data_IF_609000561747
#
_entry.id   IF_609000561747
#
_cell.length_a   1.000
_cell.length_b   1.000
_cell.length_c   1.000
_cell.angle_alpha   90.00
_cell.angle_beta   90.00
_cell.angle_gamma   90.00
#
_symmetry.space_group_name_H-M   'P 1'
#
loop_
_entity.id
_entity.type
_entity.pdbx_description
1 polymer ?
#
# COMPACT_ATOMS: atom_id res chain seq x y z
N UNK A 1 11.37 14.38 8.50
CA UNK A 1 12.19 13.30 8.44
C UNK A 1 11.51 12.27 8.25
N UNK A 2 9.86 11.82 8.24
CA UNK A 2 9.24 10.76 8.32
C UNK A 2 8.48 10.04 6.84
N UNK A 3 8.88 11.26 5.67
CA UNK A 3 8.31 11.36 4.61
C UNK A 3 9.46 10.01 3.47
N UNK A 4 10.31 10.23 3.76
CA UNK A 4 12.07 9.26 3.16
C UNK A 4 11.40 7.78 3.12
N UNK A 5 10.86 7.18 4.43
CA UNK A 5 10.66 5.75 4.78
C UNK A 5 9.39 5.41 3.83
N UNK A 6 8.02 6.29 3.53
CA UNK A 6 7.03 5.94 3.12
C UNK A 6 6.99 5.86 1.99
N UNK A 7 7.73 6.67 1.31
CA UNK A 7 7.48 6.87 -0.44
C UNK A 7 8.38 6.64 -0.92
N UNK A 8 8.36 5.99 -2.41
CA UNK A 8 9.94 6.11 -2.96
C UNK A 8 9.95 7.65 -4.37
N UNK A 9 10.60 8.44 -3.89
CA UNK A 9 10.50 9.67 -4.51
C UNK A 9 11.14 9.82 -5.83
N UNK A 10 12.17 8.65 -6.27
CA UNK A 10 12.43 8.46 -7.39
C UNK A 10 11.35 7.79 -8.55
N UNK A 11 10.32 7.21 -8.00
CA UNK A 11 9.14 6.76 -8.62
C UNK A 11 8.01 7.42 -8.72
N UNK A 12 8.06 8.60 -7.69
CA UNK A 12 7.30 9.52 -7.74
C UNK A 12 7.39 10.48 -8.44
N UNK A 13 8.76 11.05 -8.47
CA UNK A 13 9.35 12.00 -9.56
C UNK A 13 9.00 11.59 -11.19
N UNK A 14 8.98 10.05 -11.49
CA UNK A 14 9.24 10.04 -12.68
C UNK A 14 7.79 9.89 -13.40
N UNK A 15 6.66 9.54 -12.15
CA UNK A 15 5.45 9.43 -12.81
C UNK A 15 4.66 11.30 -12.41
N UNK A 16 5.44 11.94 -11.77
CA UNK A 16 5.00 13.34 -12.03
C UNK A 16 5.47 13.58 -13.40
N UNK A 17 6.81 13.51 -13.89
CA UNK A 17 7.01 14.42 -15.05
C UNK A 17 6.52 13.41 -16.04
N UNK A 18 6.19 12.24 -16.19
CA UNK A 18 5.65 11.80 -17.41
C UNK A 18 4.03 12.07 -17.46
N UNK A 19 3.06 12.28 -16.57
CA UNK A 19 1.66 12.32 -16.36
C UNK A 19 1.38 13.75 -16.06
N UNK A 20 2.01 14.20 -15.39
CA UNK A 20 1.83 15.80 -14.40
C UNK A 20 1.25 15.40 -13.27
N UNK A 21 0.63 16.30 -12.64
CA UNK A 21 0.04 15.93 -10.99
C UNK A 21 -1.36 15.82 -11.12
N UNK A 22 -2.06 16.47 -12.24
CA UNK A 22 -3.44 16.12 -11.70
C UNK A 22 -3.80 14.69 -12.31
N UNK A 23 -3.30 13.93 -13.15
CA UNK A 23 -2.79 12.54 -13.72
C UNK A 23 -2.70 12.14 -12.20
N UNK A 24 -1.76 12.23 -11.77
CA UNK A 24 -0.72 11.50 -10.54
C UNK A 24 -2.42 11.53 -9.39
N UNK A 25 -2.49 13.03 -9.29
CA UNK A 25 -4.19 12.22 -8.08
C UNK A 25 -5.20 11.88 -8.63
N UNK A 26 -5.16 11.39 -9.96
CA UNK A 26 -6.70 10.52 -10.13
C UNK A 26 -5.90 8.91 -10.36
N UNK A 27 -4.76 8.78 -10.50
CA UNK A 27 -4.23 7.71 -9.71
C UNK A 27 -4.14 7.44 -8.09
N UNK A 28 -4.22 8.34 -7.53
CA UNK A 28 -4.42 8.19 -6.14
C UNK A 28 -5.33 7.83 -5.76
N UNK A 29 -6.50 8.42 -6.63
CA UNK A 29 -7.79 8.15 -6.06
C UNK A 29 -8.38 7.24 -6.25
N UNK A 30 -8.17 6.33 -7.57
CA UNK A 30 -8.11 4.80 -7.60
C UNK A 30 -7.34 4.09 -7.16
N UNK A 31 -5.85 4.33 -6.23
CA UNK A 31 -5.15 3.90 -5.70
C UNK A 31 -6.17 3.60 -4.37
N UNK A 32 -6.98 4.82 -4.09
CA UNK A 32 -7.83 4.25 -2.43
C UNK A 32 -8.99 3.46 -2.52
N UNK A 33 -9.21 3.73 -3.92
CA UNK A 33 -10.21 2.30 -3.85
C UNK A 33 -10.09 1.27 -3.88
N UNK A 34 -8.69 1.27 -4.68
CA UNK A 34 -7.84 -0.49 -4.65
C UNK A 34 -7.74 -0.95 -3.06
N UNK A 35 -7.26 0.20 -2.12
CA UNK A 35 -7.10 -0.23 -0.58
C UNK A 35 -8.94 -0.51 0.01
N UNK A 36 -9.81 0.19 -0.19
CA UNK A 36 -11.01 -0.11 0.57
C UNK A 36 -11.50 -1.38 -0.11
N UNK A 37 -11.17 -1.89 -1.20
CA UNK A 37 -11.42 -3.20 -1.64
C UNK A 37 -10.65 -4.40 -1.04
N UNK A 38 -9.27 -4.22 -0.77
CA UNK A 38 -8.41 -5.39 -0.53
C UNK A 38 -7.97 -5.29 0.58
N UNK A 39 -7.97 -4.29 1.40
CA UNK A 39 -7.30 -4.43 3.07
C UNK A 39 -8.76 -4.96 4.11
N UNK A 40 -10.24 -4.99 3.92
CA UNK A 40 -11.01 -5.86 4.58
C UNK A 40 -10.77 -7.30 4.23
N UNK A 41 -10.49 -7.98 2.90
CA UNK A 41 -10.40 -8.87 2.49
C UNK A 41 -8.56 -9.17 3.48
N UNK A 42 -7.78 -8.84 3.19
CA UNK A 42 -6.87 -9.03 4.00
C UNK A 42 -6.61 -9.50 5.30
N UNK A 43 -7.58 -8.39 6.42
CA UNK A 43 -7.94 -8.49 7.41
C UNK A 43 -8.83 -9.45 8.00
N UNK A 44 -9.84 -10.57 7.37
CA UNK A 44 -11.11 -11.48 7.68
C UNK A 44 -10.22 -12.32 7.62
N UNK A 45 -10.26 -12.69 9.27
CA UNK A 45 -9.60 -14.47 9.43
C UNK A 45 -10.82 -15.72 8.84
N UNK A 46 -12.08 -15.07 8.31
CA UNK A 46 -12.01 -16.38 8.18
C UNK A 46 -12.20 -16.15 6.51
N UNK A 47 -11.63 -15.88 5.94
CA UNK A 47 -11.34 -15.51 4.38
C UNK A 47 -10.24 -16.76 4.55
N UNK A 48 -10.25 -17.42 3.53
CA UNK A 48 -9.27 -18.58 3.30
C UNK A 48 -7.67 -18.01 2.96
N UNK A 49 -6.20 -18.70 3.53
CA UNK A 49 -5.34 -17.66 3.47
C UNK A 49 -4.65 -16.99 2.00
N UNK A 50 -5.13 -17.79 1.19
CA UNK A 50 -4.70 -17.98 -0.42
C UNK A 50 -5.75 -16.48 -1.15
N UNK A 51 -6.61 -16.33 -0.68
CA UNK A 51 -7.51 -15.26 -0.86
C UNK A 51 -6.89 -13.90 -0.05
N UNK A 52 -6.67 -14.23 1.44
CA UNK A 52 -5.71 -13.22 1.84
C UNK A 52 -4.51 -13.04 1.19
N UNK A 53 -3.53 -13.99 0.79
CA UNK A 53 -2.33 -13.79 0.08
C UNK A 53 -2.55 -12.82 -1.33
N UNK A 54 -3.35 -13.58 -2.13
CA UNK A 54 -3.48 -12.85 -3.11
C UNK A 54 -4.20 -11.62 -2.89
N UNK A 55 -5.04 -11.09 -1.91
CA UNK A 55 -5.34 -9.63 -1.76
C UNK A 55 -3.95 -9.21 -1.33
N UNK A 56 -2.89 -9.39 -0.69
CA UNK A 56 -2.09 -8.53 -0.05
C UNK A 56 -0.82 -8.22 -1.27
N UNK A 57 -0.96 -9.68 -2.35
CA UNK A 57 0.03 -9.14 -3.07
C UNK A 57 -0.94 -8.33 -4.36
N UNK A 58 -1.75 -8.26 -4.37
CA UNK A 58 -2.74 -7.08 -5.45
C UNK A 58 -2.02 -5.86 -4.71
N UNK A 59 -1.95 -5.79 -3.34
CA UNK A 59 -2.33 -4.33 -2.93
C UNK A 59 -0.57 -3.76 -2.75
N UNK A 60 0.24 -5.05 -2.71
CA UNK A 60 1.09 -5.12 -3.03
C UNK A 60 1.44 -4.12 -4.19
N UNK A 61 1.51 -5.03 -5.50
CA UNK A 61 1.60 -4.09 -6.99
C UNK A 61 1.14 -2.94 -7.01
N UNK A 62 0.11 -2.58 -6.97
CA UNK A 62 -0.70 -1.31 -7.04
C UNK A 62 0.40 -0.23 -6.25
N UNK A 63 0.95 -0.89 -4.85
CA UNK A 63 1.75 0.27 -4.36
C UNK A 63 2.94 0.77 -4.42
N UNK A 64 3.61 0.04 -5.31
CA UNK A 64 4.97 -0.10 -5.78
C UNK A 64 4.41 0.46 -6.85
N UNK A 65 3.68 0.22 -7.50
CA UNK A 65 3.58 0.92 -9.12
C UNK A 65 3.57 2.43 -8.78
N UNK A 66 2.71 2.91 -7.57
CA UNK A 66 2.49 4.29 -7.45
C UNK A 66 3.65 5.02 -6.38
N UNK A 67 4.93 4.26 -6.09
CA UNK A 67 5.58 4.94 -5.00
C UNK A 67 5.66 4.49 -3.53
N UNK A 68 4.03 4.32 -2.97
CA UNK A 68 4.44 3.83 -1.86
C UNK A 68 4.96 2.69 -1.02
N UNK A 69 6.01 2.97 -0.90
CA UNK A 69 7.25 1.99 -1.05
C UNK A 69 6.54 1.12 0.97
N UNK A 70 6.44 1.69 1.71
CA UNK A 70 6.16 1.38 3.00
C UNK A 70 5.10 0.26 3.03
N UNK A 71 4.19 0.52 2.29
CA UNK A 71 2.80 -0.16 1.96
C UNK A 71 2.78 -1.69 1.59
N UNK A 72 3.72 -1.46 -0.06
CA UNK A 72 4.51 -2.32 -0.43
C UNK A 72 5.11 -3.64 0.32
N UNK A 73 6.13 -3.04 0.85
CA UNK A 73 7.04 -3.59 1.88
C UNK A 73 6.11 -4.51 3.10
N UNK A 74 5.32 -3.85 4.06
CA UNK A 74 4.24 -4.57 4.76
C UNK A 74 3.76 -5.55 4.08
N UNK A 75 2.83 -5.52 2.84
CA UNK A 75 2.29 -6.30 2.00
C UNK A 75 2.69 -7.85 1.59
N UNK A 76 4.63 -7.43 0.97
CA UNK A 76 5.49 -7.88 1.24
C UNK A 76 5.81 -9.31 2.21
N UNK A 77 6.15 -8.51 3.74
CA UNK A 77 6.18 -9.03 4.95
C UNK A 77 5.37 -9.96 5.44
N UNK A 78 3.96 -9.30 5.16
CA UNK A 78 2.54 -10.32 5.65
C UNK A 78 2.53 -11.93 4.04
N UNK A 79 2.72 -11.59 3.24
CA UNK A 79 3.07 -12.86 2.17
C UNK A 79 3.92 -13.63 2.53
N UNK A 80 4.78 -13.24 3.24
CA UNK A 80 6.32 -14.21 3.47
C UNK A 80 5.71 -15.08 5.40
N UNK A 81 5.23 -13.86 5.89
CA UNK A 81 5.20 -14.95 7.08
C UNK A 81 3.73 -15.32 7.09
N UNK A 82 2.83 -15.41 6.44
CA UNK A 82 2.36 -16.21 5.86
C UNK A 82 2.73 -17.60 5.25
N UNK A 83 3.41 -17.52 3.93
CA UNK A 83 4.19 -18.42 3.71
C UNK A 83 5.16 -19.12 4.31
N UNK A 84 5.97 -18.85 5.49
CA UNK A 84 6.58 -19.28 6.56
C UNK A 84 5.45 -19.66 7.91
N UNK A 85 4.23 -20.22 7.48
CA UNK A 85 3.58 -20.68 8.67
C UNK A 85 3.72 -19.85 9.87
N UNK A 86 3.40 -18.68 9.72
CA UNK A 86 3.80 -17.96 11.06
C UNK A 86 2.76 -16.40 10.93
N UNK A 87 0.84 -17.62 11.13
CA UNK A 87 -0.17 -16.81 10.57
C UNK A 87 -0.07 -15.82 11.99
N UNK A 88 0.36 -15.38 13.11
CA UNK A 88 -0.17 -14.85 13.90
C UNK A 88 0.64 -13.45 14.17
N UNK A 89 2.29 -13.85 13.36
CA UNK A 89 2.80 -12.72 12.99
C UNK A 89 2.23 -11.82 11.77
N UNK A 90 1.65 -12.62 10.90
CA UNK A 90 1.24 -11.90 9.17
C UNK A 90 -0.03 -11.23 9.73
N UNK A 91 -1.20 -12.08 10.75
CA UNK A 91 -1.88 -10.69 10.84
C UNK A 91 -1.68 -9.40 11.92
N UNK A 92 -0.44 -10.03 12.64
CA UNK A 92 -0.32 -8.64 13.26
C UNK A 92 0.52 -7.18 12.23
N UNK A 93 1.28 -7.92 11.58
CA UNK A 93 1.48 -7.12 10.52
C UNK A 93 0.39 -6.84 9.58
N UNK A 94 -0.62 -7.24 8.89
CA UNK A 94 -1.48 -6.55 8.40
C UNK A 94 -2.45 -6.00 9.31
N UNK A 95 -2.92 -6.06 10.60
CA UNK A 95 -3.61 -5.34 11.26
C UNK A 95 -2.87 -3.44 11.23
N UNK A 96 -1.67 -3.70 10.70
CA UNK A 96 -1.14 -2.17 10.94
C UNK A 96 -1.23 -1.71 9.40
N UNK A 97 -1.55 -2.03 8.22
CA UNK A 97 -1.69 -1.54 6.81
C UNK A 97 -3.01 -0.62 6.89
N UNK A 98 -3.98 -0.39 7.38
CA UNK A 98 -4.88 0.72 7.43
C UNK A 98 -4.37 1.89 7.91
N UNK A 99 -3.14 1.97 8.90
CA UNK A 99 -2.77 3.77 9.45
C UNK A 99 -1.58 3.45 8.82
N UNK A 100 -0.83 2.33 8.41
CA UNK A 100 0.01 3.10 7.39
C UNK A 100 -0.35 3.23 5.67
N UNK A 101 -0.92 2.76 5.40
CA UNK A 101 -1.62 3.23 3.85
C UNK A 101 -2.14 4.82 3.84
N UNK A 102 -3.22 4.77 4.79
CA UNK A 102 -3.40 6.44 5.58
C UNK A 102 -2.10 7.54 5.72
N UNK A 103 -1.60 7.08 6.34
CA UNK A 103 -0.19 7.42 6.41
C UNK A 103 0.44 8.10 5.12
N UNK A 104 0.63 6.98 4.26
CA UNK A 104 1.43 7.19 3.18
C UNK A 104 0.61 8.38 2.54
N UNK A 105 -1.11 7.95 1.73
CA UNK A 105 -1.65 8.75 1.30
C UNK A 105 -1.52 10.33 1.90
N UNK A 106 -1.55 10.54 2.82
CA UNK A 106 -0.97 11.81 3.65
C UNK A 106 -0.17 12.47 3.57
N UNK A 107 0.65 11.97 3.27
CA UNK A 107 2.36 12.55 3.20
C UNK A 107 2.55 12.57 1.52
N UNK A 108 1.89 11.99 0.77
CA UNK A 108 1.54 11.97 -0.98
C UNK A 108 0.61 13.30 -0.75
N UNK A 109 -0.04 13.40 -0.43
CA UNK A 109 -1.42 14.57 -0.72
C UNK A 109 -0.57 15.76 -0.23
N UNK A 110 0.36 15.98 0.63
CA UNK A 110 1.22 17.10 1.06
C UNK A 110 1.84 17.26 -0.54
N UNK A 111 2.81 16.00 -0.82
CA UNK A 111 3.57 16.10 -1.71
C UNK A 111 3.33 17.15 -2.62
N UNK A 112 1.68 16.53 -3.20
CA UNK A 112 0.90 17.15 -4.18
C UNK A 112 0.61 18.95 -4.26
N UNK A 113 1.06 19.06 -3.53
CA UNK A 113 0.05 20.68 -2.75
C UNK A 113 -1.10 20.43 -2.34
N UNK A 114 -1.70 19.82 -2.10
CA UNK A 114 -3.28 19.44 -1.94
C UNK A 114 -3.57 19.63 -0.24
N UNK A 115 -3.71 20.98 -0.22
CA UNK A 115 -4.36 21.71 0.78
C UNK A 115 -6.20 21.31 1.32
#
# INVERSE_FOLDING_TARGET
MIADALLNFPVLDELREQLGDENMRQILDRFVANYQALIPIILDGQQDRDARSEAAHSLKGASASVGLQAVAERCRQVELAWRDQRSAQADQLAAGLPELVETSRQSLARLLGAN
#
